data_IF_929327301582
#
_entry.id   IF_929327301582
#
_cell.length_a   1.000
_cell.length_b   1.000
_cell.length_c   1.000
_cell.angle_alpha   90.00
_cell.angle_beta   90.00
_cell.angle_gamma   90.00
#
_symmetry.space_group_name_H-M   'P 1'
#
loop_
_entity.id
_entity.type
_entity.pdbx_description
1 polymer ?
#
# COMPACT_ATOMS: atom_id res chain seq x y z
N UNK A 1 40.08 -32.81 22.37
CA UNK A 1 41.09 -31.27 22.13
C UNK A 1 40.72 -30.24 21.78
N UNK A 2 38.90 -30.31 21.88
CA UNK A 2 38.57 -28.66 21.28
C UNK A 2 37.93 -28.11 22.60
N UNK A 3 37.86 -28.84 23.53
CA UNK A 3 36.63 -28.09 25.00
C UNK A 3 37.75 -27.21 25.60
N UNK A 4 39.22 -27.08 26.10
CA UNK A 4 39.91 -26.34 26.60
C UNK A 4 39.58 -24.39 25.89
N UNK A 5 39.47 -24.19 24.96
CA UNK A 5 39.33 -22.83 24.53
C UNK A 5 38.39 -22.53 24.98
N UNK A 6 37.06 -22.97 25.16
CA UNK A 6 36.16 -22.74 25.23
C UNK A 6 35.53 -22.87 26.77
N UNK A 7 36.21 -23.30 27.61
CA UNK A 7 36.47 -23.01 29.05
C UNK A 7 36.85 -22.06 29.37
N UNK A 8 37.83 -21.61 28.63
CA UNK A 8 39.01 -20.45 29.00
C UNK A 8 38.03 -18.95 28.55
N UNK A 9 37.44 -19.22 27.67
CA UNK A 9 36.40 -18.12 26.69
C UNK A 9 35.69 -17.78 27.73
N UNK A 10 34.90 -18.94 28.27
CA UNK A 10 33.36 -19.04 29.35
C UNK A 10 33.45 -18.59 30.57
N UNK A 11 35.06 -18.78 31.10
CA UNK A 11 35.52 -18.43 32.03
C UNK A 11 36.04 -16.90 31.93
N UNK A 12 36.75 -16.29 31.55
CA UNK A 12 36.78 -14.91 31.07
C UNK A 12 35.50 -14.16 30.79
N UNK A 13 34.53 -14.18 30.33
CA UNK A 13 33.34 -13.65 29.89
C UNK A 13 32.40 -13.69 31.10
N UNK A 14 32.61 -14.89 31.95
CA UNK A 14 32.03 -14.52 33.43
C UNK A 14 32.42 -13.67 34.68
N UNK A 15 33.62 -13.95 34.37
CA UNK A 15 34.65 -13.01 34.95
C UNK A 15 34.05 -11.54 35.01
N UNK A 16 33.82 -11.24 33.45
CA UNK A 16 32.99 -9.57 32.96
C UNK A 16 32.55 -9.69 32.58
N UNK A 17 30.79 -10.57 33.20
CA UNK A 17 29.65 -10.56 32.40
C UNK A 17 29.31 -9.07 32.07
N UNK A 18 29.08 -8.08 33.62
CA UNK A 18 28.21 -7.32 32.99
C UNK A 18 28.90 -6.49 32.06
N UNK A 19 30.09 -5.98 32.03
CA UNK A 19 30.76 -5.23 31.02
C UNK A 19 30.50 -6.14 29.65
N UNK A 20 30.15 -7.31 29.40
CA UNK A 20 29.77 -8.08 27.77
C UNK A 20 28.28 -7.76 27.52
N UNK A 21 27.60 -7.89 28.77
CA UNK A 21 26.26 -7.65 28.60
C UNK A 21 25.99 -6.33 28.34
N UNK A 22 26.78 -5.53 29.00
CA UNK A 22 26.58 -3.96 28.24
C UNK A 22 26.96 -3.50 27.29
N UNK A 23 28.63 -3.68 26.65
CA UNK A 23 28.74 -3.95 24.98
C UNK A 23 27.91 -4.71 24.00
N UNK A 24 27.53 -5.97 24.74
CA UNK A 24 26.79 -6.56 23.61
C UNK A 24 25.30 -5.75 23.10
N UNK A 25 24.87 -5.25 24.64
CA UNK A 25 23.23 -4.28 24.36
C UNK A 25 23.53 -3.15 23.73
N UNK A 26 24.88 -2.28 23.66
CA UNK A 26 25.02 -1.06 22.85
C UNK A 26 25.78 -1.88 21.49
N UNK A 27 26.02 -2.45 21.72
CA UNK A 27 26.42 -3.32 20.15
C UNK A 27 25.50 -3.47 19.44
N UNK A 28 24.71 -3.87 19.67
CA UNK A 28 23.61 -4.66 18.94
C UNK A 28 22.50 -3.33 18.11
N UNK A 29 22.84 -4.21 16.35
CA UNK A 29 21.62 -3.44 15.56
C UNK A 29 20.41 -3.60 15.72
N UNK A 30 19.84 -4.23 16.73
CA UNK A 30 18.32 -4.64 17.25
C UNK A 30 18.07 -3.43 18.52
N UNK A 31 16.89 -2.61 17.84
CA UNK A 31 16.39 -1.88 19.03
C UNK A 31 15.88 -2.81 20.19
N UNK A 32 16.55 -2.64 21.91
CA UNK A 32 16.35 -2.99 22.87
C UNK A 32 16.07 -2.11 23.86
N UNK A 33 15.00 -2.51 24.78
CA UNK A 33 14.67 -1.68 25.46
C UNK A 33 13.98 -2.34 26.71
N UNK A 34 14.00 -1.91 27.77
CA UNK A 34 13.53 -2.34 29.49
C UNK A 34 12.66 -1.58 30.00
N UNK A 35 11.32 -1.72 30.44
CA UNK A 35 10.55 -1.01 31.40
C UNK A 35 10.13 -1.36 32.70
N UNK A 36 9.34 -0.81 33.38
CA UNK A 36 8.98 -0.74 34.58
C UNK A 36 7.44 -1.64 34.14
N UNK A 37 7.07 -2.09 35.83
CA UNK A 37 5.67 -2.38 35.34
C UNK A 37 4.47 -1.18 35.01
N UNK A 38 5.03 -0.01 34.93
CA UNK A 38 3.96 0.87 34.37
C UNK A 38 4.44 1.25 32.85
N UNK A 39 5.51 0.71 32.01
CA UNK A 39 5.60 0.65 31.46
C UNK A 39 6.75 1.95 30.36
N UNK A 40 7.43 2.02 31.70
CA UNK A 40 8.05 3.57 31.51
C UNK A 40 9.69 3.01 31.38
N UNK A 41 10.11 3.91 30.30
CA UNK A 41 11.90 3.14 30.15
C UNK A 41 12.76 3.10 31.30
N UNK A 42 13.36 2.54 31.33
CA UNK A 42 14.05 1.85 32.45
C UNK A 42 15.65 2.23 32.03
N UNK A 43 15.81 1.31 30.91
CA UNK A 43 16.96 1.10 29.74
C UNK A 43 16.68 1.29 28.23
N UNK A 44 17.61 1.81 27.43
CA UNK A 44 17.18 1.57 25.78
C UNK A 44 18.73 1.77 25.29
N UNK A 45 19.01 0.78 24.11
CA UNK A 45 20.45 0.71 23.56
C UNK A 45 20.14 1.67 22.38
N UNK A 46 20.99 1.78 21.98
CA UNK A 46 21.20 3.17 20.51
C UNK A 46 20.56 2.96 19.47
N UNK A 47 20.07 1.73 18.78
CA UNK A 47 19.22 1.21 18.28
C UNK A 47 17.59 1.46 18.05
N UNK A 48 17.67 1.33 19.30
CA UNK A 48 16.42 1.75 20.05
C UNK A 48 15.90 3.25 19.61
N UNK A 49 17.04 3.74 20.60
CA UNK A 49 16.24 5.29 20.30
C UNK A 49 16.45 5.76 19.05
N UNK A 50 17.16 5.16 17.81
CA UNK A 50 17.74 5.40 16.23
C UNK A 50 15.77 5.49 15.77
N UNK A 51 15.14 4.14 16.41
CA UNK A 51 13.79 3.79 16.17
C UNK A 51 13.16 4.22 16.02
N UNK A 52 13.11 4.90 17.26
CA UNK A 52 11.98 5.73 18.07
C UNK A 52 12.18 7.49 17.82
N UNK A 53 13.34 7.70 17.05
CA UNK A 53 13.60 8.66 16.93
C UNK A 53 14.06 9.87 18.47
N UNK A 54 14.24 9.66 19.43
CA UNK A 54 14.49 10.29 20.78
C UNK A 54 16.16 9.86 21.10
N UNK A 55 17.16 11.04 21.23
CA UNK A 55 17.94 10.91 22.22
C UNK A 55 17.90 9.89 23.42
N UNK A 56 19.06 8.88 23.12
CA UNK A 56 18.94 7.93 24.63
C UNK A 56 18.92 8.16 25.66
N UNK A 57 19.28 9.47 26.00
CA UNK A 57 19.48 10.15 27.64
C UNK A 57 17.89 10.76 27.87
N UNK A 58 17.32 11.02 26.56
CA UNK A 58 15.89 11.63 26.90
C UNK A 58 14.98 10.33 26.74
N UNK A 59 15.22 9.26 26.94
CA UNK A 59 14.18 8.21 26.93
C UNK A 59 14.13 7.71 28.49
N UNK A 60 14.64 7.65 28.85
CA UNK A 60 14.67 7.46 30.64
C UNK A 60 13.18 7.94 31.15
N UNK A 61 12.38 7.04 31.99
CA UNK A 61 11.27 7.43 32.84
C UNK A 61 9.94 7.68 31.91
N UNK A 62 10.30 7.87 30.00
CA UNK A 62 9.45 7.88 29.58
C UNK A 62 8.40 6.72 28.99
N UNK A 63 7.46 6.43 28.43
CA UNK A 63 6.39 5.69 27.84
C UNK A 63 6.88 5.38 26.41
N UNK A 64 6.84 4.19 26.22
CA UNK A 64 7.20 3.79 24.92
C UNK A 64 5.87 4.32 23.55
N UNK A 65 4.63 4.56 24.28
CA UNK A 65 2.95 4.87 23.74
C UNK A 65 3.60 6.31 22.97
N UNK A 66 4.53 6.99 23.88
CA UNK A 66 4.89 8.24 23.48
C UNK A 66 5.30 8.56 21.75
N UNK A 67 6.04 8.02 21.78
CA UNK A 67 6.78 7.56 20.55
C UNK A 67 5.76 6.83 19.16
N UNK A 68 4.57 5.87 19.97
CA UNK A 68 3.92 5.24 18.39
C UNK A 68 3.20 5.95 18.23
N UNK A 69 2.94 5.47 16.62
CA UNK A 69 2.42 6.51 15.61
C UNK A 69 0.47 6.57 16.52
N UNK A 70 -0.24 7.89 16.56
CA UNK A 70 -1.63 7.45 16.77
C UNK A 70 -2.24 6.81 16.63
N UNK A 71 -2.51 6.42 15.69
CA UNK A 71 -3.31 5.06 15.11
C UNK A 71 -3.31 3.73 15.39
N UNK A 72 -1.92 3.81 15.89
CA UNK A 72 -1.48 2.32 16.26
C UNK A 72 -1.61 2.27 18.25
N UNK A 73 -2.22 3.24 18.75
CA UNK A 73 -2.37 3.20 19.98
C UNK A 73 -3.25 2.02 20.71
N UNK A 74 -4.07 1.54 19.85
CA UNK A 74 -5.31 0.76 20.58
C UNK A 74 -4.48 -0.55 20.45
N UNK A 75 -3.37 -0.90 19.24
CA UNK A 75 -2.61 -1.96 19.04
C UNK A 75 -2.10 -1.99 20.00
N UNK A 76 -1.70 -0.69 20.36
CA UNK A 76 -0.38 -1.16 21.90
C UNK A 76 -1.36 -1.52 22.87
N UNK A 77 -2.28 -0.47 23.44
CA UNK A 77 -3.07 -1.15 24.72
C UNK A 77 -3.18 -2.85 24.42
N UNK A 78 -3.72 -3.33 23.53
CA UNK A 78 -3.80 -4.71 23.63
C UNK A 78 -2.72 -5.69 23.38
N UNK A 79 -1.92 -5.10 22.93
CA UNK A 79 -0.20 -6.06 22.90
C UNK A 79 0.24 -5.79 24.56
N UNK A 80 -0.70 -4.94 25.20
CA UNK A 80 -0.32 -5.23 27.02
C UNK A 80 -1.00 -5.89 27.88
N UNK A 81 -2.05 -5.79 27.43
CA UNK A 81 -3.11 -7.30 27.55
C UNK A 81 -2.88 -8.56 27.36
N UNK A 82 -2.19 -8.73 26.00
CA UNK A 82 -1.86 -10.31 25.00
C UNK A 82 -0.95 -10.42 26.23
N UNK A 83 0.63 -9.69 27.25
CA UNK A 83 1.57 -9.88 27.78
C UNK A 83 0.96 -10.62 29.12
N UNK A 84 -0.05 -10.20 29.43
CA UNK A 84 -0.91 -10.78 30.62
C UNK A 84 -1.01 -12.52 30.09
N UNK A 85 -1.41 -12.73 29.47
CA UNK A 85 -2.00 -13.84 28.70
C UNK A 85 -0.95 -14.75 28.24
N UNK A 86 -0.25 -13.97 27.76
CA UNK A 86 1.68 -14.79 26.85
C UNK A 86 2.37 -14.89 28.27
N UNK A 87 2.19 -14.81 29.66
CA UNK A 87 3.50 -14.67 30.77
C UNK A 87 3.24 -16.13 31.63
N UNK A 88 1.84 -16.40 31.70
CA UNK A 88 1.23 -17.71 31.88
C UNK A 88 1.75 -19.08 31.00
N UNK A 89 2.49 -18.67 29.49
CA UNK A 89 2.72 -19.90 28.43
C UNK A 89 4.57 -19.69 28.09
N UNK A 90 4.62 -18.78 28.52
CA UNK A 90 6.62 -18.45 28.85
C UNK A 90 6.35 -17.94 27.36
N UNK A 91 5.04 -17.37 26.40
CA UNK A 91 5.33 -16.93 25.10
C UNK A 91 6.07 -15.32 25.13
N UNK A 92 6.09 -14.91 23.92
CA UNK A 92 6.31 -13.46 23.55
C UNK A 92 5.10 -12.87 22.80
N UNK A 93 4.70 -11.67 22.93
CA UNK A 93 4.06 -11.05 22.22
C UNK A 93 4.46 -10.46 21.29
N UNK A 94 4.46 -10.56 19.64
CA UNK A 94 4.52 -9.38 18.67
C UNK A 94 3.85 -8.85 17.75
N UNK A 95 4.01 -7.83 17.51
CA UNK A 95 3.48 -6.57 16.91
C UNK A 95 4.48 -6.13 15.89
N UNK A 96 3.44 -5.68 14.90
CA UNK A 96 3.86 -4.73 14.47
C UNK A 96 3.46 -3.16 14.44
N UNK A 97 4.29 -2.16 14.96
CA UNK A 97 3.57 -0.83 14.85
C UNK A 97 4.71 -0.08 14.28
N UNK A 98 4.16 1.56 14.43
CA UNK A 98 4.30 2.48 13.65
C UNK A 98 5.12 3.66 15.02
N UNK A 99 6.51 3.90 14.69
CA UNK A 99 6.96 4.72 15.69
C UNK A 99 6.62 6.38 14.98
N UNK A 100 6.62 7.55 15.28
CA UNK A 100 6.67 8.15 14.58
C UNK A 100 7.75 9.17 15.04
N UNK A 101 8.81 9.80 14.66
CA UNK A 101 9.45 10.60 14.63
C UNK A 101 9.12 12.14 15.10
N UNK A 102 10.01 13.03 15.73
CA UNK A 102 9.65 14.79 16.23
C UNK A 102 9.36 15.40 14.92
N UNK A 103 10.02 14.18 13.73
CA UNK A 103 10.36 15.41 12.24
C UNK A 103 9.09 14.94 11.62
N UNK A 104 8.03 14.19 11.97
CA UNK A 104 7.03 13.52 11.34
C UNK A 104 7.73 12.09 10.52
N UNK A 105 8.91 12.19 10.48
CA UNK A 105 8.90 10.65 9.44
C UNK A 105 8.60 9.19 10.97
N UNK A 106 7.76 8.47 9.94
CA UNK A 106 7.28 7.21 10.27
C UNK A 106 8.71 5.94 9.84
N UNK A 107 8.72 5.44 10.79
CA UNK A 107 9.68 3.87 11.00
C UNK A 107 8.64 2.81 11.55
N UNK A 108 8.93 1.25 10.63
CA UNK A 108 7.77 0.82 11.09
C UNK A 108 9.23 -0.37 12.21
N UNK A 109 8.40 -0.84 13.05
CA UNK A 109 9.11 -1.73 14.35
C UNK A 109 8.66 -2.71 14.02
N UNK A 110 9.03 -4.02 13.97
CA UNK A 110 8.66 -5.54 14.54
C UNK A 110 9.41 -5.64 16.01
N UNK A 111 7.73 -5.40 16.65
CA UNK A 111 8.25 -5.82 18.47
C UNK A 111 8.14 -6.84 18.87
N UNK A 112 8.61 -7.27 19.55
CA UNK A 112 8.78 -8.66 20.50
C UNK A 112 8.71 -8.15 21.89
N UNK A 113 7.79 -8.52 22.50
CA UNK A 113 7.55 -7.86 24.12
C UNK A 113 7.76 -9.17 24.84
N UNK A 114 8.29 -9.67 25.91
CA UNK A 114 8.24 -10.30 27.05
C UNK A 114 8.32 -9.80 28.16
N UNK A 115 7.88 -10.35 29.50
CA UNK A 115 8.11 -10.08 31.15
C UNK A 115 9.29 -10.66 31.23
N UNK A 116 10.21 -10.18 32.13
CA UNK A 116 11.24 -10.79 32.85
C UNK A 116 11.30 -10.13 34.35
N UNK A 117 11.79 -10.77 35.08
CA UNK A 117 11.71 -10.71 36.53
C UNK A 117 12.86 -9.77 36.89
N UNK A 118 12.09 -8.11 37.16
CA UNK A 118 13.20 -7.24 38.00
C UNK A 118 14.15 -7.27 39.51
N UNK A 119 14.62 -6.95 40.04
CA UNK A 119 15.46 -6.54 41.37
C UNK A 119 14.71 -6.91 42.14
N UNK A 120 13.34 -6.31 42.11
CA UNK A 120 11.97 -6.28 43.36
C UNK A 120 11.40 -7.35 43.32
N UNK A 121 11.49 -7.85 42.51
CA UNK A 121 10.45 -9.32 42.00
C UNK A 121 9.27 -8.59 41.38
N UNK A 122 9.55 -7.77 41.11
CA UNK A 122 8.40 -6.96 40.05
C UNK A 122 8.24 -7.22 38.66
N UNK A 123 7.40 -6.93 37.86
CA UNK A 123 8.06 -7.35 36.63
C UNK A 123 7.82 -6.15 35.49
N UNK A 124 8.70 -6.20 34.50
CA UNK A 124 9.40 -5.82 33.54
C UNK A 124 9.18 -6.16 32.29
N UNK A 125 9.11 -5.13 31.19
CA UNK A 125 8.94 -5.71 30.26
C UNK A 125 10.12 -5.16 29.14
N UNK A 126 10.76 -6.56 28.95
CA UNK A 126 11.38 -6.41 27.66
C UNK A 126 10.83 -6.44 26.34
N UNK A 127 11.10 -5.30 25.47
CA UNK A 127 10.92 -5.11 23.70
C UNK A 127 12.45 -5.30 23.48
N UNK A 128 12.36 -6.26 22.01
CA UNK A 128 13.49 -6.34 21.02
C UNK A 128 12.38 -5.52 19.75
N UNK A 129 13.02 -4.83 19.12
CA UNK A 129 12.27 -3.88 18.11
C UNK A 129 13.36 -4.13 17.10
N UNK A 130 12.68 -4.79 15.90
CA UNK A 130 13.51 -4.80 14.61
C UNK A 130 12.82 -3.70 13.71
N UNK A 131 13.61 -2.80 13.34
CA UNK A 131 13.40 -1.73 12.35
C UNK A 131 12.77 -2.59 11.12
N UNK A 132 11.71 -2.56 10.48
CA UNK A 132 11.61 -3.05 9.59
C UNK A 132 10.72 -2.41 8.21
N UNK A 133 11.24 -0.85 8.76
CA UNK A 133 10.89 0.44 7.49
C UNK A 133 11.58 0.00 6.07
N UNK A 134 12.82 -0.59 5.81
CA UNK A 134 12.88 -0.86 4.26
C UNK A 134 12.44 -1.68 3.85
N UNK A 135 11.88 -3.04 4.46
CA UNK A 135 11.27 -4.51 4.14
C UNK A 135 9.74 -3.81 3.28
N UNK A 136 9.32 -2.62 4.21
CA UNK A 136 7.79 -2.28 4.47
C UNK A 136 7.86 -1.43 3.01
N UNK A 137 8.97 -0.78 2.91
CA UNK A 137 8.91 0.45 2.03
C UNK A 137 9.17 -0.47 0.04
N UNK A 138 9.98 -1.25 0.16
CA UNK A 138 10.36 -2.52 -0.57
C UNK A 138 9.06 -3.03 -0.92
N UNK A 139 8.17 -3.62 -0.15
CA UNK A 139 7.30 -4.36 -0.13
C UNK A 139 5.94 -3.27 -0.98
N UNK A 140 5.92 -2.66 -0.30
CA UNK A 140 5.07 -1.85 -1.22
C UNK A 140 5.48 -0.69 -2.66
N UNK A 141 6.36 -0.56 -2.50
CA UNK A 141 7.39 -0.65 -4.16
C UNK A 141 6.68 -1.40 -5.07
N UNK A 142 6.99 -3.06 -4.38
CA UNK A 142 6.77 -4.01 -5.39
C UNK A 142 5.70 -4.42 -5.62
N UNK A 143 4.40 -4.04 -4.75
CA UNK A 143 3.02 -4.27 -4.91
C UNK A 143 2.83 -3.13 -5.89
N UNK A 144 3.22 -1.21 -5.89
CA UNK A 144 3.02 -0.55 -6.62
C UNK A 144 3.38 -0.69 -8.41
N UNK A 145 4.75 -1.49 -8.22
CA UNK A 145 5.06 -1.74 -9.69
C UNK A 145 4.03 -2.89 -10.27
N UNK A 146 3.74 -3.77 -9.53
CA UNK A 146 2.92 -5.01 -9.78
C UNK A 146 1.39 -4.88 -10.40
N UNK A 147 0.87 -3.50 -9.73
CA UNK A 147 -0.62 -3.02 -10.18
C UNK A 147 -0.52 -2.04 -10.81
N UNK A 148 0.83 -0.76 -11.09
CA UNK A 148 0.28 0.14 -11.99
C UNK A 148 1.38 -0.02 -13.18
N UNK A 149 0.82 0.98 -14.30
CA UNK A 149 1.66 1.02 -15.70
C UNK A 149 2.66 1.79 -15.52
N UNK A 150 4.03 1.41 -15.93
CA UNK A 150 5.53 2.04 -15.42
C UNK A 150 5.36 3.18 -16.48
N UNK A 151 4.42 3.58 -17.27
CA UNK A 151 4.91 4.71 -18.48
C UNK A 151 3.95 5.66 -17.71
N UNK A 152 2.79 5.42 -17.50
CA UNK A 152 1.91 6.35 -17.26
C UNK A 152 1.14 6.80 -15.87
N UNK A 153 2.06 5.72 -15.12
CA UNK A 153 1.54 5.51 -13.86
C UNK A 153 -0.04 5.10 -13.16
N UNK A 154 -0.94 5.05 -13.88
CA UNK A 154 -2.36 4.51 -14.32
C UNK A 154 -2.20 2.58 -13.86
N UNK A 155 -3.05 2.90 -13.34
CA UNK A 155 -3.53 0.64 -12.83
C UNK A 155 -3.22 0.34 -14.25
N UNK A 156 -2.16 -0.73 -14.28
CA UNK A 156 -2.46 -1.78 -15.20
C UNK A 156 -3.11 -2.74 -15.08
N UNK A 157 -3.58 -3.74 -15.88
CA UNK A 157 -4.67 -4.65 -16.14
C UNK A 157 -4.86 -5.59 -14.60
N UNK A 158 -3.94 -5.91 -13.92
CA UNK A 158 -3.57 -6.47 -12.76
C UNK A 158 -4.48 -5.63 -11.50
N UNK A 159 -3.73 -4.51 -11.21
CA UNK A 159 -4.37 -3.65 -10.88
C UNK A 159 -5.61 -2.99 -10.81
N UNK A 160 -5.95 -3.00 -11.89
CA UNK A 160 -7.49 -2.82 -12.59
C UNK A 160 -8.41 -3.91 -11.42
N UNK A 161 -8.20 -5.01 -11.91
CA UNK A 161 -8.52 -6.44 -11.59
C UNK A 161 -8.97 -5.95 -10.23
N UNK A 162 -8.07 -5.74 -9.22
CA UNK A 162 -7.49 -6.07 -7.98
C UNK A 162 -8.76 -5.26 -7.33
N UNK A 163 -8.46 -3.68 -7.77
CA UNK A 163 -8.99 -2.57 -7.86
C UNK A 163 -10.74 -3.26 -7.55
N UNK A 164 -11.10 -3.56 -8.80
CA UNK A 164 -12.90 -3.80 -8.98
C UNK A 164 -13.00 -4.86 -8.20
N UNK A 165 -12.04 -6.17 -8.09
CA UNK A 165 -13.04 -6.98 -6.85
C UNK A 165 -13.51 -6.47 -5.75
N UNK A 166 -12.63 -5.32 -4.66
CA UNK A 166 -13.07 -4.63 -3.84
C UNK A 166 -14.62 -3.97 -3.64
N UNK A 167 -15.07 -3.66 -5.12
CA UNK A 167 -16.18 -3.70 -5.07
C UNK A 167 -17.34 -4.57 -4.91
N UNK A 168 -17.10 -5.71 -5.02
CA UNK A 168 -18.07 -7.20 -5.38
C UNK A 168 -17.89 -7.45 -3.81
N UNK A 169 -18.79 -7.65 -3.80
CA UNK A 169 -20.03 -7.93 -1.92
C UNK A 169 -20.04 -9.75 -2.05
N UNK A 170 -20.12 -10.54 -1.09
CA UNK A 170 -20.74 -11.77 -1.38
C UNK A 170 -22.25 -11.85 -2.01
N UNK A 171 -22.94 -10.81 -2.14
CA UNK A 171 -24.22 -10.67 -2.43
C UNK A 171 -24.33 -9.74 -4.03
N UNK A 172 -23.01 -9.93 -4.50
CA UNK A 172 -22.39 -9.16 -5.78
C UNK A 172 -22.19 -7.91 -6.04
N UNK A 173 -22.31 -6.53 -6.42
CA UNK A 173 -21.89 -5.56 -6.87
C UNK A 173 -23.46 -4.83 -6.56
N UNK A 174 -22.87 -3.47 -5.34
CA UNK A 174 -24.18 -3.00 -4.47
C UNK A 174 -24.24 -1.62 -5.03
N UNK A 175 -23.34 -1.43 -5.63
CA UNK A 175 -23.13 0.33 -6.27
C UNK A 175 -23.38 0.31 -8.13
N UNK A 176 -24.19 1.13 -8.35
CA UNK A 176 -24.19 1.52 -10.12
C UNK A 176 -22.74 2.10 -10.23
N UNK A 177 -22.29 1.27 -11.26
CA UNK A 177 -20.75 1.16 -12.16
C UNK A 177 -20.81 1.23 -13.24
N UNK A 178 -20.52 2.28 -14.03
CA UNK A 178 -19.93 2.41 -15.33
C UNK A 178 -18.43 2.30 -16.19
N UNK A 179 -18.63 1.83 -16.89
CA UNK A 179 -17.38 1.37 -16.90
C UNK A 179 -17.05 1.47 -18.68
N UNK A 180 -16.16 1.73 -19.23
CA UNK A 180 -16.01 2.31 -20.42
C UNK A 180 -14.24 1.96 -20.72
N UNK A 181 -14.21 1.15 -22.62
CA UNK A 181 -12.84 1.08 -23.08
C UNK A 181 -12.69 2.07 -23.90
N UNK A 182 -11.52 2.10 -23.52
CA UNK A 182 -10.72 3.06 -25.05
C UNK A 182 -9.90 2.90 -25.56
N UNK A 183 -9.36 2.78 -26.78
CA UNK A 183 -8.19 2.77 -27.80
C UNK A 183 -8.29 3.98 -28.69
N UNK A 184 -6.72 4.77 -29.04
CA UNK A 184 -6.39 5.65 -29.51
C UNK A 184 -6.80 4.93 -31.27
N UNK A 185 -7.29 6.32 -31.75
CA UNK A 185 -7.38 5.80 -33.40
C UNK A 185 -6.02 5.88 -34.10
N UNK A 186 -5.71 4.88 -35.08
CA UNK A 186 -4.57 5.23 -35.79
C UNK A 186 -3.26 5.49 -34.72
N UNK A 187 -3.28 4.51 -33.71
CA UNK A 187 -1.38 5.16 -32.83
C UNK A 187 -0.27 4.79 -33.92
N UNK A 188 -0.84 3.37 -34.57
CA UNK A 188 0.58 2.88 -34.81
C UNK A 188 0.62 3.96 -36.07
N UNK A 189 0.03 4.13 -36.87
CA UNK A 189 0.17 5.08 -37.73
C UNK A 189 0.99 6.50 -37.19
N UNK A 190 0.29 6.98 -35.90
CA UNK A 190 1.05 8.01 -35.40
C UNK A 190 2.64 7.96 -34.80
N UNK A 191 2.69 6.60 -34.42
CA UNK A 191 4.06 6.70 -34.24
C UNK A 191 5.10 6.22 -34.90
N UNK A 192 4.72 5.53 -36.33
CA UNK A 192 5.40 5.29 -37.73
C UNK A 192 5.68 6.61 -37.98
N UNK A 193 4.98 7.87 -38.17
CA UNK A 193 5.01 9.00 -38.35
C UNK A 193 6.02 9.87 -37.81
N UNK A 194 5.83 9.99 -36.05
CA UNK A 194 6.27 10.63 -35.28
C UNK A 194 7.15 10.11 -34.63
N UNK A 195 7.51 8.59 -34.09
CA UNK A 195 8.52 7.89 -33.51
C UNK A 195 7.84 7.56 -32.26
N UNK A 196 7.85 6.40 -32.27
CA UNK A 196 7.54 5.78 -30.23
C UNK A 196 7.93 6.83 -29.40
N UNK A 197 8.83 7.51 -29.35
CA UNK A 197 8.87 8.74 -27.98
C UNK A 197 7.99 9.34 -27.86
N UNK A 198 7.00 10.13 -29.45
CA UNK A 198 6.23 10.94 -29.33
C UNK A 198 4.67 10.17 -29.15
N UNK A 199 5.13 9.47 -29.11
CA UNK A 199 3.56 7.71 -28.61
C UNK A 199 3.54 8.01 -27.07
N UNK A 200 4.87 7.64 -26.94
CA UNK A 200 4.81 7.46 -25.12
C UNK A 200 4.64 8.91 -24.43
N UNK A 201 5.22 10.19 -24.79
CA UNK A 201 4.44 11.13 -24.63
C UNK A 201 2.96 11.74 -24.32
N UNK A 202 2.14 11.50 -25.92
CA UNK A 202 0.76 11.20 -26.02
C UNK A 202 0.12 10.64 -25.10
N UNK A 203 0.39 9.30 -24.69
CA UNK A 203 -0.18 8.42 -23.99
C UNK A 203 0.37 8.80 -22.21
N UNK A 204 1.47 9.84 -22.09
CA UNK A 204 1.53 10.15 -20.66
C UNK A 204 0.78 11.39 -20.49
N UNK A 205 1.07 12.44 -21.37
CA UNK A 205 -0.21 13.39 -21.61
C UNK A 205 -1.98 13.00 -20.67
N UNK A 206 -2.16 12.32 -22.15
CA UNK A 206 -3.82 11.54 -21.77
C UNK A 206 -3.77 10.88 -20.78
N UNK A 207 -2.87 10.25 -20.23
CA UNK A 207 -3.21 9.66 -18.36
C UNK A 207 -3.18 10.85 -17.97
N UNK A 208 -2.50 11.57 -17.71
CA UNK A 208 -2.20 12.90 -16.76
C UNK A 208 -3.41 13.43 -16.93
N UNK A 209 -4.12 13.79 -17.71
CA UNK A 209 -5.23 14.56 -18.06
C UNK A 209 -6.45 13.66 -17.17
N UNK A 210 -6.42 12.39 -17.85
CA UNK A 210 -7.50 11.62 -17.28
C UNK A 210 -7.23 11.64 -15.76
N UNK A 211 -6.07 11.46 -15.58
CA UNK A 211 -6.10 11.42 -13.86
C UNK A 211 -6.67 12.74 -12.81
N UNK A 212 -6.31 14.13 -13.83
CA UNK A 212 -6.66 15.23 -13.03
C UNK A 212 -8.63 15.06 -12.95
N UNK A 213 -9.17 14.87 -14.62
CA UNK A 213 -10.45 15.17 -14.54
C UNK A 213 -11.28 14.02 -13.75
N UNK A 214 -10.82 12.96 -13.42
CA UNK A 214 -11.19 11.79 -12.40
C UNK A 214 -10.70 11.37 -11.28
N UNK A 215 -10.46 12.53 -10.94
CA UNK A 215 -9.33 12.41 -9.22
C UNK A 215 -10.71 12.11 -8.47
N UNK A 216 -10.42 10.57 -7.52
CA UNK A 216 -11.52 10.48 -6.62
C UNK A 216 -12.77 10.27 -6.69
N UNK A 217 -13.23 10.12 -8.56
CA UNK A 217 -14.29 9.48 -9.00
C UNK A 217 -14.15 8.33 -9.62
N UNK A 218 -13.20 7.88 -10.24
CA UNK A 218 -12.87 6.40 -11.55
C UNK A 218 -11.62 6.00 -10.91
N UNK A 219 -12.05 4.46 -11.19
CA UNK A 219 -10.38 3.92 -11.43
C UNK A 219 -10.29 4.08 -12.91
N UNK A 220 -8.69 4.37 -13.40
CA UNK A 220 -8.41 4.21 -14.79
C UNK A 220 -7.09 3.81 -14.52
N UNK A 221 -7.22 2.36 -16.11
CA UNK A 221 -5.92 1.95 -16.56
C UNK A 221 -5.55 2.02 -17.66
N UNK A 222 -4.55 1.97 -18.21
CA UNK A 222 -3.57 1.86 -19.08
C UNK A 222 -3.98 -0.26 -19.77
N UNK A 223 -4.74 -0.47 -20.43
CA UNK A 223 -5.15 -1.69 -20.57
C UNK A 223 -4.55 -2.93 -21.24
N UNK A 224 -3.57 -2.15 -22.39
CA UNK A 224 -2.43 -2.35 -23.26
C UNK A 224 -2.01 -1.65 -24.27
N UNK A 225 -0.63 -1.52 -24.70
CA UNK A 225 -0.34 -0.53 -25.86
C UNK A 225 -0.91 0.86 -25.96
N UNK A 226 -1.89 1.19 -26.37
CA UNK A 226 -2.61 2.21 -26.40
C UNK A 226 -4.22 2.02 -26.22
N UNK A 227 -4.40 1.13 -25.17
CA UNK A 227 -5.41 0.88 -24.55
C UNK A 227 -5.67 1.12 -23.52
N UNK A 228 -7.08 1.98 -22.93
CA UNK A 228 -7.71 2.44 -21.65
C UNK A 228 -8.52 1.95 -20.87
N UNK A 229 -8.71 1.87 -19.69
CA UNK A 229 -9.98 1.47 -19.06
C UNK A 229 -10.55 2.53 -17.86
N UNK A 230 -11.75 2.76 -18.01
CA UNK A 230 -12.29 3.41 -16.83
C UNK A 230 -13.56 2.84 -16.17
N UNK A 231 -13.57 2.82 -14.71
CA UNK A 231 -14.94 2.50 -13.65
C UNK A 231 -15.33 3.15 -13.11
N UNK A 232 -16.30 3.76 -13.16
CA UNK A 232 -16.75 4.87 -12.38
C UNK A 232 -18.04 4.23 -11.30
N UNK A 233 -17.79 3.94 -10.05
CA UNK A 233 -18.83 3.54 -9.16
C UNK A 233 -19.69 5.05 -8.95
N UNK A 234 -21.10 4.66 -8.49
CA UNK A 234 -22.14 5.36 -8.22
C UNK A 234 -22.47 6.23 -9.71
N UNK A 235 -22.33 5.47 -10.73
CA UNK A 235 -22.06 6.55 -12.10
C UNK A 235 -22.96 5.77 -12.55
N UNK A 236 -24.17 6.43 -14.09
CA UNK A 236 -24.57 6.05 -15.28
C UNK A 236 -24.12 6.29 -16.10
N UNK A 237 -24.93 5.99 -17.20
CA UNK A 237 -24.24 6.02 -18.70
C UNK A 237 -23.69 7.33 -18.99
N UNK A 238 -24.88 8.03 -18.91
CA UNK A 238 -25.12 9.72 -19.39
C UNK A 238 -23.88 10.42 -18.59
N UNK A 239 -23.56 10.26 -17.52
CA UNK A 239 -22.43 10.38 -16.74
C UNK A 239 -20.78 10.05 -17.41
N UNK A 240 -20.79 8.65 -17.89
CA UNK A 240 -19.81 8.37 -18.71
C UNK A 240 -19.84 8.92 -20.16
N UNK A 241 -20.59 9.16 -20.52
CA UNK A 241 -20.83 9.89 -21.78
C UNK A 241 -20.58 11.35 -21.98
N UNK A 242 -20.47 11.79 -21.10
CA UNK A 242 -19.60 12.96 -20.75
C UNK A 242 -18.55 13.36 -20.50
N UNK A 243 -18.21 12.40 -19.06
CA UNK A 243 -16.68 12.09 -19.41
C UNK A 243 -15.89 11.68 -20.31
N UNK A 244 -16.41 10.51 -21.22
CA UNK A 244 -15.60 10.52 -22.78
C UNK A 244 -15.44 12.00 -23.37
N UNK A 245 -16.83 12.76 -23.63
CA UNK A 245 -16.57 13.41 -24.38
C UNK A 245 -15.42 15.28 -23.89
N UNK A 246 -15.47 14.96 -22.28
CA UNK A 246 -14.13 16.09 -21.61
C UNK A 246 -13.01 15.15 -22.33
N UNK A 247 -12.81 14.04 -21.94
CA UNK A 247 -11.66 13.45 -22.21
C UNK A 247 -11.13 13.49 -23.78
N UNK A 248 -12.23 13.50 -24.76
CA UNK A 248 -11.70 13.66 -25.98
C UNK A 248 -10.98 14.90 -26.26
N UNK A 249 -11.54 15.77 -25.46
CA UNK A 249 -11.72 17.63 -25.72
C UNK A 249 -9.76 17.52 -25.32
N UNK A 250 -9.19 16.84 -24.86
CA UNK A 250 -7.88 17.39 -23.95
C UNK A 250 -6.95 15.85 -24.43
N UNK A 251 -7.25 15.58 -25.28
CA UNK A 251 -6.20 14.45 -26.00
C UNK A 251 -5.39 15.65 -26.59
N UNK A 252 -3.79 15.34 -26.40
CA UNK A 252 -2.81 16.02 -27.58
C UNK A 252 -3.05 15.49 -28.53
N UNK A 253 -1.95 16.76 -29.85
CA UNK A 253 -1.66 16.33 -31.22
C UNK A 253 -2.65 16.18 -31.96
N UNK A 254 -3.86 16.95 -31.63
CA UNK A 254 -5.11 16.57 -32.37
C UNK A 254 -5.43 14.95 -32.81
N UNK A 255 -4.80 14.11 -31.82
CA UNK A 255 -5.15 12.61 -31.80
C UNK A 255 -6.83 12.20 -31.45
N UNK A 256 -7.12 11.52 -32.17
CA UNK A 256 -8.69 10.42 -31.27
C UNK A 256 -8.57 9.30 -30.86
N UNK A 257 -10.16 9.04 -29.87
CA UNK A 257 -9.48 7.65 -29.74
C UNK A 257 -11.47 7.48 -30.19
N UNK A 258 -11.31 5.87 -30.17
CA UNK A 258 -12.37 5.39 -29.67
C UNK A 258 -12.80 5.03 -28.35
N UNK A 259 -13.81 5.08 -28.27
CA UNK A 259 -14.71 4.14 -26.84
C UNK A 259 -15.69 3.56 -26.96
N UNK A 260 -15.83 2.02 -25.71
CA UNK A 260 -17.22 1.82 -25.95
C UNK A 260 -17.29 1.72 -24.36
N UNK A 261 -19.06 1.95 -23.74
CA UNK A 261 -19.55 2.31 -22.63
C UNK A 261 -20.59 1.49 -22.56
N UNK A 262 -20.59 1.57 -20.95
CA UNK A 262 -22.03 0.56 -20.44
C UNK A 262 -22.42 0.47 -19.31
N UNK A 263 -23.44 0.22 -18.36
CA UNK A 263 -23.24 0.26 -17.05
C UNK A 263 -23.53 -1.13 -16.17
N UNK A 264 -22.85 -1.62 -15.55
CA UNK A 264 -23.17 -2.83 -14.69
C UNK A 264 -24.83 -3.25 -14.86
N UNK A 265 -25.25 -4.00 -15.03
CA UNK A 265 -26.77 -5.01 -14.87
C UNK A 265 -26.82 -5.54 -13.38
N UNK A 266 -28.29 -5.85 -12.91
CA UNK A 266 -28.24 -6.16 -12.30
C UNK A 266 -28.17 -7.85 -12.45
N UNK A 267 -27.37 -8.68 -11.54
CA UNK A 267 -26.92 -10.01 -11.88
C UNK A 267 -26.11 -10.31 -12.58
N UNK A 268 -25.20 -8.91 -13.16
CA UNK A 268 -24.38 -9.40 -14.24
C UNK A 268 -22.74 -9.30 -13.78
N UNK A 269 -21.69 -9.98 -13.87
CA UNK A 269 -20.13 -9.76 -13.64
C UNK A 269 -19.71 -8.44 -14.04
N UNK A 270 -18.40 -8.43 -13.09
CA UNK A 270 -17.76 -7.12 -13.83
C UNK A 270 -17.22 -7.37 -15.06
N UNK A 271 -16.58 -9.14 -15.09
CA UNK A 271 -16.27 -9.15 -16.44
C UNK A 271 -17.30 -9.33 -17.63
N UNK A 272 -18.54 -9.78 -17.72
CA UNK A 272 -19.23 -9.71 -18.63
C UNK A 272 -19.89 -8.25 -19.38
N UNK A 273 -19.88 -7.16 -18.15
CA UNK A 273 -19.96 -6.01 -18.33
C UNK A 273 -18.83 -5.51 -18.91
N UNK A 274 -17.53 -5.54 -18.89
CA UNK A 274 -16.40 -5.17 -18.98
C UNK A 274 -16.29 -5.67 -20.87
N UNK A 275 -16.93 -7.06 -21.10
CA UNK A 275 -16.78 -7.53 -22.30
C UNK A 275 -17.91 -7.07 -23.07
N UNK A 276 -18.93 -6.44 -22.83
CA UNK A 276 -20.03 -5.23 -23.49
C UNK A 276 -19.14 -3.92 -24.05
N UNK A 277 -18.41 -3.60 -22.61
CA UNK A 277 -17.87 -1.79 -23.44
C UNK A 277 -16.57 -2.43 -24.39
N UNK A 278 -15.82 -3.56 -24.02
CA UNK A 278 -15.10 -3.62 -25.34
C UNK A 278 -15.62 -3.81 -26.85
N UNK A 279 -17.22 -5.20 -26.89
CA UNK A 279 -17.70 -4.93 -27.93
C UNK A 279 -17.94 -4.18 -28.66
N UNK A 280 -18.97 -2.80 -27.48
CA UNK A 280 -19.26 -1.36 -28.24
C UNK A 280 -17.95 -0.56 -28.88
N UNK A 281 -16.45 -0.90 -28.11
CA UNK A 281 -15.77 -0.17 -28.59
C UNK A 281 -15.21 -0.60 -29.97
N UNK A 282 -15.38 -1.66 -30.23
CA UNK A 282 -14.65 -2.40 -31.52
C UNK A 282 -15.99 -2.23 -32.60
N UNK A 283 -17.24 -1.59 -32.03
CA UNK A 283 -18.52 -0.84 -32.93
C UNK A 283 -18.18 0.29 -33.27
N UNK A 284 -17.36 0.72 -32.25
CA UNK A 284 -17.32 2.41 -32.72
C UNK A 284 -16.21 2.54 -34.10
N UNK A 285 -15.16 1.54 -33.75
CA UNK A 285 -13.96 1.67 -34.50
C UNK A 285 -14.39 1.29 -35.63
N UNK A 286 -15.28 -0.20 -36.09
CA UNK A 286 -15.62 -0.27 -37.47
C UNK A 286 -16.50 1.14 -38.02
N UNK A 287 -17.46 1.87 -37.33
CA UNK A 287 -18.19 2.75 -37.89
C UNK A 287 -17.24 4.18 -38.53
N UNK A 288 -15.86 4.11 -37.86
CA UNK A 288 -15.12 4.96 -38.65
C UNK A 288 -14.34 5.83 -37.70
N UNK A 289 -14.24 5.30 -36.46
CA UNK A 289 -13.75 5.75 -35.53
C UNK A 289 -13.89 7.02 -35.00
N UNK A 290 -13.06 7.81 -33.99
CA UNK A 290 -13.31 9.21 -33.48
C UNK A 290 -14.53 9.48 -32.82
N UNK A 291 -15.13 8.29 -31.91
CA UNK A 291 -16.58 8.32 -31.67
C UNK A 291 -16.63 7.67 -30.20
N UNK A 292 -17.18 7.77 -29.40
CA UNK A 292 -18.51 7.13 -28.09
C UNK A 292 -19.40 6.06 -28.37
N UNK A 293 -19.55 4.90 -28.36
CA UNK A 293 -20.57 4.04 -28.20
C UNK A 293 -20.98 3.69 -27.01
N UNK A 294 -22.42 4.02 -26.40
CA UNK A 294 -22.74 3.31 -25.12
C UNK A 294 -24.13 2.16 -25.73
N UNK A 295 -24.13 1.22 -24.53
CA UNK A 295 -25.33 0.76 -24.44
C UNK A 295 -26.46 1.52 -24.35
N UNK A 296 -27.43 1.25 -25.44
CA UNK A 296 -28.77 2.01 -25.35
C UNK A 296 -29.78 1.54 -23.82
N UNK A 297 -29.33 2.07 -23.04
CA UNK A 297 -29.63 2.62 -21.70
C UNK A 297 -31.57 2.25 -22.03
N UNK A 298 -32.48 0.53 -21.59
CA UNK A 298 -33.64 0.54 -21.54
C UNK A 298 -34.34 1.67 -20.74
N UNK A 299 -34.69 2.70 -21.25
CA UNK A 299 -35.66 3.35 -20.75
C UNK A 299 -36.65 2.89 -20.00
N UNK A 300 -36.63 3.13 -18.41
CA UNK A 300 -38.08 2.45 -17.63
C UNK A 300 -39.09 2.43 -18.77
N UNK A 301 -40.21 1.76 -19.13
CA UNK A 301 -41.86 2.13 -19.70
C UNK A 301 -41.81 2.42 -18.42
N UNK A 302 -42.64 3.86 -18.37
CA UNK A 302 -43.29 3.92 -17.13
C UNK A 302 -44.40 3.11 -16.97
#
# INVERSE_FOLDING_TARGET
MWLAPFEEVNRTIMVDADRWYREMFEASTVGMALADEHGLLLLANEAYAAIVGCPRDLLWGRSSREFTHPDDLDQHASMEQMMDDAEARGESVHVEKRYLHPDGTVRWGWVSASEVPGPDGRRWTMAVVHDVTDRRRLEDDLREAALTDPLTGLLNRRGWRDRLSQLTTPRGVEVSLAMAMIDFDRFKSFNDKYGHGRGDRLLVQFSTAAMQLLAGRAYVARWGGEEFAIAMPDTGSTTMATVLTELAAVVPDEQTFSAGYTTLRPGESLYDCFDRADLLLYRAKRDGGARSLGDRSSTPLQ
#
